data_IF_773963190537
#
_entry.id   IF_773963190537
#
_cell.length_a   1.000
_cell.length_b   1.000
_cell.length_c   1.000
_cell.angle_alpha   90.00
_cell.angle_beta   90.00
_cell.angle_gamma   90.00
#
_symmetry.space_group_name_H-M   'P 1'
#
loop_
_entity.id
_entity.type
_entity.pdbx_description
1 polymer ?
#
# COMPACT_ATOMS: atom_id res chain seq x y z
N UNK A 1 -2.58 -25.05 -6.23
CA UNK A 1 -1.93 -24.60 -5.24
C UNK A 1 -1.41 -22.93 -4.84
N UNK A 2 -0.77 -22.93 -6.00
CA UNK A 2 -0.50 -20.99 -5.73
C UNK A 2 -1.81 -20.04 -5.63
N UNK A 3 -2.98 -20.28 -6.39
CA UNK A 3 -4.00 -19.93 -5.85
C UNK A 3 -4.61 -19.69 -4.65
N UNK A 4 -4.64 -20.67 -4.03
CA UNK A 4 -5.05 -20.78 -2.82
C UNK A 4 -4.42 -19.69 -2.00
N UNK A 5 -2.88 -19.58 -1.39
CA UNK A 5 -1.72 -19.46 -1.09
C UNK A 5 -2.13 -17.84 -0.83
N UNK A 6 -2.24 -17.06 -2.58
CA UNK A 6 -2.54 -15.72 -2.75
C UNK A 6 -3.58 -15.35 -2.38
N UNK A 7 -4.75 -16.36 -2.14
CA UNK A 7 -6.01 -15.64 -1.25
C UNK A 7 -5.88 -15.72 0.20
N UNK A 8 -5.29 -16.69 0.54
CA UNK A 8 -4.90 -16.90 1.97
C UNK A 8 -4.11 -15.25 2.66
N UNK A 9 -3.44 -14.93 1.56
CA UNK A 9 -2.85 -13.46 1.85
C UNK A 9 -2.90 -12.59 1.19
N UNK A 10 -4.62 -12.40 1.18
CA UNK A 10 -5.28 -11.28 0.76
C UNK A 10 -4.59 -10.67 -0.66
N UNK A 11 -4.15 -11.73 -1.43
CA UNK A 11 -3.96 -11.00 -2.76
C UNK A 11 -4.58 -10.71 -3.73
N UNK A 12 -4.95 -9.73 -4.02
CA UNK A 12 -5.86 -9.28 -5.19
C UNK A 12 -5.42 -8.30 -6.09
N UNK A 13 -5.04 -8.75 -7.44
CA UNK A 13 -4.40 -8.27 -7.90
C UNK A 13 -4.96 -7.09 -9.14
N UNK A 14 -5.00 -5.70 -8.95
CA UNK A 14 -5.78 -5.02 -9.33
C UNK A 14 -5.58 -5.24 -11.06
N UNK A 15 -6.90 -5.15 -11.62
CA UNK A 15 -6.91 -4.57 -12.96
C UNK A 15 -5.99 -3.95 -13.71
N UNK A 16 -5.70 -4.07 -14.69
CA UNK A 16 -4.86 -2.97 -15.92
C UNK A 16 -5.99 -1.83 -15.28
N UNK A 17 -6.78 -2.12 -16.09
CA UNK A 17 -8.14 -0.94 -16.48
C UNK A 17 -7.99 0.10 -15.06
N UNK A 18 -8.28 -0.54 -13.70
CA UNK A 18 -8.68 -0.01 -12.62
C UNK A 18 -6.57 0.95 -12.33
N UNK A 19 -6.14 0.57 -12.96
CA UNK A 19 -5.12 0.94 -12.96
C UNK A 19 -4.34 2.05 -14.16
N UNK A 20 -5.04 2.25 -15.07
CA UNK A 20 -4.97 3.21 -16.10
C UNK A 20 -5.95 4.54 -15.46
N UNK A 21 -6.99 3.87 -15.29
CA UNK A 21 -7.71 5.07 -14.56
C UNK A 21 -7.33 6.10 -13.50
N UNK A 22 -6.69 5.46 -12.23
CA UNK A 22 -5.99 5.88 -11.52
C UNK A 22 -4.94 7.01 -12.21
N UNK A 23 -4.19 6.20 -13.28
CA UNK A 23 -3.22 7.18 -13.49
C UNK A 23 -3.60 8.72 -13.96
N UNK A 24 -4.55 8.25 -15.45
CA UNK A 24 -5.48 9.33 -15.66
C UNK A 24 -6.05 10.40 -14.91
N UNK A 25 -6.51 10.24 -14.01
CA UNK A 25 -7.20 10.56 -12.58
C UNK A 25 -6.20 11.60 -12.16
N UNK A 26 -4.82 10.86 -11.67
CA UNK A 26 -3.70 11.64 -11.55
C UNK A 26 -3.22 12.65 -12.27
N UNK A 27 -3.01 12.33 -13.54
CA UNK A 27 -2.54 13.03 -14.35
C UNK A 27 -3.47 14.65 -14.74
N UNK A 28 -4.26 14.24 -14.62
CA UNK A 28 -5.47 15.53 -14.77
C UNK A 28 -5.12 16.58 -13.24
N UNK A 29 -5.02 15.81 -11.96
CA UNK A 29 -4.86 16.71 -11.27
C UNK A 29 -3.96 17.95 -11.10
N UNK A 30 -3.03 17.44 -12.33
CA UNK A 30 -1.59 18.80 -12.49
C UNK A 30 -0.69 18.74 -11.56
N UNK A 31 -0.77 17.80 -10.54
CA UNK A 31 0.39 17.32 -9.39
C UNK A 31 1.87 17.11 -9.71
N UNK A 32 2.86 17.40 -9.45
CA UNK A 32 4.29 16.17 -9.74
C UNK A 32 4.12 15.51 -8.62
N UNK A 33 4.42 14.56 -8.65
CA UNK A 33 5.02 13.63 -7.74
C UNK A 33 6.26 13.16 -8.11
N UNK A 34 7.34 13.44 -7.40
CA UNK A 34 8.73 12.64 -7.59
C UNK A 34 8.84 11.86 -6.87
N UNK A 35 8.07 11.58 -5.73
CA UNK A 35 8.65 10.54 -4.83
C UNK A 35 6.91 9.65 -4.36
N UNK A 36 7.40 8.73 -4.94
CA UNK A 36 6.13 7.64 -4.80
C UNK A 36 6.39 6.37 -4.03
N UNK A 37 5.96 5.84 -3.21
CA UNK A 37 5.60 4.81 -2.24
C UNK A 37 4.28 4.01 -2.65
N UNK A 38 4.87 2.42 -2.85
CA UNK A 38 4.30 1.22 -3.42
C UNK A 38 4.04 0.55 -1.91
N UNK A 39 2.99 0.25 -0.98
CA UNK A 39 2.99 -0.42 0.15
C UNK A 39 3.15 -1.98 0.34
N UNK A 40 2.42 -2.22 -1.44
CA UNK A 40 2.58 -3.73 -1.23
C UNK A 40 2.21 -4.57 -2.85
N UNK A 41 3.28 -4.51 -3.30
CA UNK A 41 3.76 -4.66 -4.47
C UNK A 41 2.95 -5.57 -5.62
N UNK A 42 3.15 -6.70 -4.58
CA UNK A 42 2.41 -8.19 -5.38
C UNK A 42 3.26 -8.61 -6.60
N UNK A 43 2.42 -8.23 -8.14
CA UNK A 43 2.74 -8.50 -9.04
C UNK A 43 3.55 -7.17 -9.76
N UNK A 44 3.90 -6.14 -9.35
CA UNK A 44 4.35 -5.57 -9.96
C UNK A 44 3.24 -4.07 -11.06
N UNK A 45 2.68 -4.75 -11.21
CA UNK A 45 1.53 -4.07 -11.89
C UNK A 45 1.53 -2.35 -11.64
N UNK A 46 1.13 -1.81 -10.56
CA UNK A 46 1.37 -0.18 -10.04
C UNK A 46 2.94 -0.34 -11.11
N UNK A 47 3.82 -0.79 -10.94
CA UNK A 47 5.25 -0.38 -11.28
C UNK A 47 5.51 -0.31 -12.52
N UNK A 48 5.05 -1.00 -13.11
CA UNK A 48 5.09 -1.09 -14.73
C UNK A 48 4.23 -0.24 -15.15
N UNK A 49 3.18 0.29 -14.72
CA UNK A 49 2.44 1.45 -14.94
C UNK A 49 3.05 2.76 -14.71
N UNK A 50 3.72 3.15 -13.91
CA UNK A 50 4.40 3.96 -12.87
C UNK A 50 5.87 4.47 -13.16
N UNK A 51 6.25 3.46 -13.21
CA UNK A 51 8.18 3.50 -13.74
C UNK A 51 8.36 4.63 -14.88
N UNK A 52 7.88 4.54 -15.61
CA UNK A 52 8.17 5.38 -16.84
C UNK A 52 7.77 6.76 -16.94
N UNK A 53 7.11 7.26 -15.79
CA UNK A 53 6.59 8.56 -15.50
C UNK A 53 7.92 9.82 -15.24
N UNK A 54 7.93 10.94 -16.35
CA UNK A 54 8.86 11.35 -16.39
C UNK A 54 9.20 12.70 -15.17
N UNK A 55 7.96 12.83 -14.80
CA UNK A 55 7.82 13.55 -13.28
C UNK A 55 8.12 12.40 -11.96
N UNK A 56 8.21 11.32 -11.67
CA UNK A 56 8.98 10.35 -10.92
C UNK A 56 10.17 10.20 -10.73
N UNK A 57 10.64 11.17 -9.73
CA UNK A 57 12.26 10.35 -9.50
C UNK A 57 12.47 9.21 -8.25
N UNK A 58 11.77 9.20 -7.86
CA UNK A 58 12.18 7.64 -6.98
C UNK A 58 10.48 7.09 -6.90
N UNK A 59 10.82 5.75 -7.25
CA UNK A 59 9.48 4.69 -6.62
C UNK A 59 9.90 4.12 -5.35
N UNK A 60 9.65 3.85 -4.03
CA UNK A 60 9.92 2.61 -3.31
C UNK A 60 8.79 2.18 -3.33
N UNK A 61 8.81 0.42 -3.47
CA UNK A 61 7.99 -0.44 -3.37
C UNK A 61 8.48 -1.65 -2.44
N UNK A 62 7.70 -1.79 -1.66
CA UNK A 62 7.72 -2.61 -0.18
C UNK A 62 6.99 -4.42 -0.71
N UNK A 63 7.77 -5.13 -0.02
CA UNK A 63 7.20 -6.58 -0.97
C UNK A 63 7.16 -7.27 0.03
N UNK A 64 6.34 -7.63 1.05
CA UNK A 64 6.56 -8.67 2.09
C UNK A 64 7.26 -10.26 1.86
N UNK A 65 6.87 -10.68 0.74
CA UNK A 65 7.05 -12.22 -0.42
C UNK A 65 8.35 -11.84 -0.72
N UNK A 66 9.87 -13.14 -0.22
CA UNK A 66 11.20 -12.32 -0.28
C UNK A 66 10.92 -12.97 -2.16
N UNK A 67 9.84 -14.55 -2.39
CA UNK A 67 10.13 -14.65 -3.93
C UNK A 67 9.64 -14.09 -4.62
N UNK A 68 8.55 -13.17 -4.48
CA UNK A 68 8.05 -12.13 -5.47
C UNK A 68 9.02 -10.86 -4.89
N UNK A 69 9.76 -10.46 -4.14
CA UNK A 69 11.00 -9.82 -4.25
C UNK A 69 12.12 -9.58 -5.40
N UNK A 70 12.63 -11.31 -4.94
CA UNK A 70 13.59 -11.60 -6.08
C UNK A 70 12.81 -11.52 -7.77
N UNK A 71 11.93 -12.11 -8.41
CA UNK A 71 10.95 -11.89 -9.58
C UNK A 71 10.55 -10.82 -10.00
N UNK A 72 10.72 -9.61 -8.83
CA UNK A 72 10.46 -8.02 -9.30
C UNK A 72 11.99 -7.40 -9.48
N UNK A 73 13.09 -7.57 -8.82
CA UNK A 73 14.01 -7.14 -9.02
C UNK A 73 14.60 -7.77 -10.35
N UNK A 74 14.13 -9.28 -11.02
CA UNK A 74 14.90 -9.70 -12.28
C UNK A 74 13.88 -9.32 -13.33
N UNK A 75 12.60 -8.02 -13.28
CA UNK A 75 12.30 -7.93 -14.29
C UNK A 75 12.90 -6.62 -15.23
N UNK A 76 14.15 -6.03 -14.32
CA UNK A 76 15.13 -5.06 -14.84
C UNK A 76 14.32 -3.25 -15.02
N UNK A 77 13.57 -2.69 -13.88
CA UNK A 77 12.87 -2.34 -14.03
C UNK A 77 14.15 -0.66 -13.50
N UNK A 78 13.93 0.74 -14.16
CA UNK A 78 14.86 1.65 -14.24
C UNK A 78 15.52 1.43 -12.89
N UNK A 79 16.00 2.69 -12.65
CA UNK A 79 17.33 3.24 -11.98
C UNK A 79 16.74 3.88 -10.49
N UNK A 80 15.45 4.46 -10.52
CA UNK A 80 14.50 5.16 -9.78
C UNK A 80 13.58 3.91 -8.93
N UNK A 81 13.49 3.28 -9.29
CA UNK A 81 12.75 1.86 -8.65
C UNK A 81 13.42 1.25 -7.62
N UNK A 82 13.18 1.50 -6.39
CA UNK A 82 13.50 0.75 -4.98
C UNK A 82 12.64 -0.73 -4.40
N UNK A 83 13.17 -1.58 -4.77
CA UNK A 83 12.28 -2.95 -4.34
C UNK A 83 12.79 -3.29 -3.23
N UNK A 84 11.98 -2.98 -1.73
CA UNK A 84 12.38 -3.01 -0.66
C UNK A 84 11.76 -4.83 -0.21
N UNK A 85 12.34 -5.97 0.59
CA UNK A 85 11.98 -6.78 0.82
C UNK A 85 11.38 -6.84 2.51
N UNK A 86 10.52 -6.36 3.14
CA UNK A 86 10.32 -5.66 3.95
C UNK A 86 8.39 -6.15 4.73
N UNK A 87 8.41 -6.02 5.87
CA UNK A 87 6.65 -5.78 6.24
C UNK A 87 6.71 -4.10 6.16
N UNK A 88 5.25 -3.65 5.41
CA UNK A 88 5.27 -2.34 5.46
C UNK A 88 4.97 -1.66 6.50
N UNK A 89 4.30 -2.27 7.60
CA UNK A 89 4.37 -1.39 8.89
C UNK A 89 5.91 -1.36 9.46
N UNK A 90 6.56 -2.40 9.36
CA UNK A 90 7.85 -2.21 9.76
C UNK A 90 8.38 -1.32 9.26
N UNK A 91 8.67 -1.16 7.81
CA UNK A 91 9.31 -0.19 7.00
C UNK A 91 8.59 1.26 7.39
N UNK A 92 7.58 1.40 7.36
CA UNK A 92 6.87 3.05 7.87
C UNK A 92 7.20 3.51 8.83
N UNK A 93 7.30 2.31 10.09
CA UNK A 93 8.09 2.72 11.53
C UNK A 93 9.20 3.06 11.51
N UNK A 94 10.40 2.76 10.54
CA UNK A 94 11.76 2.91 10.63
C UNK A 94 12.34 4.28 9.45
N UNK A 95 11.68 4.22 9.16
CA UNK A 95 11.22 5.47 7.62
C UNK A 95 11.32 6.97 8.25
N UNK A 96 12.28 7.31 7.38
CA UNK A 96 11.89 8.80 7.86
C UNK A 96 11.86 9.70 6.46
N UNK A 97 11.52 8.54 5.26
CA UNK A 97 11.29 9.25 3.94
C UNK A 97 9.51 9.23 4.09
N UNK A 98 9.80 10.53 3.39
CA UNK A 98 8.40 10.81 3.35
C UNK A 98 7.63 11.11 1.76
N UNK A 99 6.78 10.99 0.96
CA UNK A 99 6.06 10.11 -0.26
C UNK A 99 5.44 11.45 -0.30
N UNK A 100 5.43 12.07 -1.79
CA UNK A 100 4.05 13.36 -2.29
C UNK A 100 3.04 12.06 -2.79
N UNK A 101 3.57 10.92 -3.62
CA UNK A 101 1.93 10.04 -4.16
C UNK A 101 2.28 8.43 -3.48
N UNK A 102 1.06 8.08 -2.67
CA UNK A 102 1.32 6.44 -2.32
C UNK A 102 0.54 6.09 -2.49
N UNK A 103 0.42 4.82 -4.15
CA UNK A 103 -0.37 4.41 -4.81
C UNK A 103 -0.23 2.38 -4.09
N UNK A 104 -1.39 2.44 -4.60
CA UNK A 104 -1.33 0.39 -4.41
C UNK A 104 -2.95 -0.48 -4.19
N UNK A 105 -2.91 -1.54 -3.98
CA UNK A 105 -3.94 -1.85 -3.47
C UNK A 105 -3.39 -2.60 -2.24
N UNK A 106 -3.62 -2.50 -0.91
CA UNK A 106 -3.75 -2.94 0.45
C UNK A 106 -3.97 -4.31 0.30
N UNK A 107 -3.47 -5.16 1.41
CA UNK A 107 -3.86 -6.29 1.28
C UNK A 107 -5.34 -6.43 2.51
N UNK A 108 -6.64 -7.10 2.14
CA UNK A 108 -7.43 -7.39 2.36
C UNK A 108 -7.56 -8.75 3.32
N UNK A 109 -6.74 -8.69 4.53
CA UNK A 109 -6.81 -9.99 5.23
C UNK A 109 -7.35 -9.49 6.55
N UNK A 110 -8.44 -10.40 7.84
CA UNK A 110 -9.00 -10.19 8.41
C UNK A 110 -7.07 -10.12 9.54
N UNK A 111 -7.08 -9.41 10.28
CA UNK A 111 -5.77 -9.69 11.37
C UNK A 111 -5.30 -10.20 11.98
N UNK A 112 -7.19 -10.87 12.73
CA UNK A 112 -7.06 -12.25 12.84
C UNK A 112 -6.12 -13.65 12.29
N UNK A 113 -6.19 -13.48 11.27
CA UNK A 113 -5.39 -14.78 10.16
C UNK A 113 -4.19 -14.38 10.07
N UNK A 114 -3.83 -13.12 10.64
CA UNK A 114 -2.35 -13.20 10.26
C UNK A 114 -1.13 -13.62 11.36
N UNK A 115 -0.16 -13.38 10.93
CA UNK A 115 0.93 -14.05 11.96
C UNK A 115 1.34 -13.36 13.10
N UNK A 116 1.64 -13.29 14.32
CA UNK A 116 1.58 -12.37 15.21
C UNK A 116 2.15 -11.51 15.61
N UNK A 117 3.04 -10.99 14.84
CA UNK A 117 4.11 -9.97 14.86
C UNK A 117 3.32 -9.02 13.88
N UNK A 118 3.09 -9.14 12.69
CA UNK A 118 2.68 -8.06 11.84
C UNK A 118 0.58 -7.61 12.37
N UNK A 119 -0.01 -8.44 13.38
CA UNK A 119 -1.04 -8.78 13.84
C UNK A 119 -0.61 -7.89 14.81
N UNK A 120 0.25 -7.96 16.34
CA UNK A 120 0.32 -7.07 16.85
C UNK A 120 0.81 -5.44 16.48
N UNK A 121 1.68 -5.59 15.28
CA UNK A 121 2.01 -3.73 15.34
C UNK A 121 0.72 -3.55 14.65
N UNK A 122 -0.29 -4.12 13.92
CA UNK A 122 -1.34 -3.05 13.11
C UNK A 122 -2.29 -2.87 14.36
N UNK A 123 -2.32 -3.66 15.50
CA UNK A 123 -3.15 -3.18 16.47
C UNK A 123 -2.55 -2.30 17.16
N UNK A 124 -1.36 -1.47 17.75
CA UNK A 124 -0.65 -1.02 17.86
C UNK A 124 -0.84 0.75 17.29
N UNK A 125 -0.81 0.57 16.15
CA UNK A 125 -0.79 1.57 14.73
C UNK A 125 -2.39 1.77 15.17
N UNK A 126 -3.25 1.21 15.35
CA UNK A 126 -4.63 1.48 14.77
C UNK A 126 -4.80 2.23 16.78
N UNK A 127 -4.12 1.60 17.56
CA UNK A 127 -4.45 2.07 18.87
C UNK A 127 -3.76 3.49 19.17
N UNK A 128 -2.63 3.96 18.24
CA UNK A 128 -2.23 5.44 18.34
C UNK A 128 -3.03 6.24 17.55
N UNK A 129 -3.75 5.69 16.51
CA UNK A 129 -4.77 6.81 16.19
C UNK A 129 -6.39 6.59 16.80
N UNK A 130 -6.30 6.03 18.29
CA UNK A 130 -7.62 5.75 18.91
C UNK A 130 -8.58 5.47 17.77
N UNK A 131 -8.77 4.15 17.33
CA UNK A 131 -9.44 3.89 16.22
C UNK A 131 -10.81 2.67 16.99
N UNK A 132 -11.91 2.49 16.61
CA UNK A 132 -12.55 1.66 17.33
C UNK A 132 -12.28 0.19 17.42
N UNK A 133 -12.13 -0.54 17.79
CA UNK A 133 -12.05 -2.24 17.86
C UNK A 133 -12.54 -2.98 16.98
N UNK A 134 -14.41 -2.75 16.15
CA UNK A 134 -14.70 -2.89 15.14
C UNK A 134 -14.01 -2.63 13.64
N UNK A 135 -13.55 -1.59 13.83
CA UNK A 135 -12.39 -1.35 12.42
C UNK A 135 -11.05 -1.70 12.27
N UNK A 136 -10.73 -2.30 13.81
CA UNK A 136 -9.26 -2.87 13.72
C UNK A 136 -8.92 -4.47 13.35
N UNK A 137 -10.13 -4.99 12.56
CA UNK A 137 -10.09 -6.09 12.43
C UNK A 137 -9.37 -6.49 10.92
N UNK A 138 -9.34 -5.54 10.13
CA UNK A 138 -8.82 -5.20 8.35
C UNK A 138 -7.50 -5.10 8.17
N UNK A 139 -6.61 -5.56 8.07
CA UNK A 139 -5.41 -4.99 7.56
C UNK A 139 -5.09 -4.11 6.88
N UNK A 140 -5.75 -3.65 5.76
CA UNK A 140 -6.13 -2.60 5.14
C UNK A 140 -6.02 -0.98 5.98
N UNK A 141 -6.67 -1.57 7.05
CA UNK A 141 -7.34 0.05 8.04
C UNK A 141 -5.41 0.20 8.65
N UNK A 142 -5.15 -0.88 9.17
CA UNK A 142 -3.76 -0.17 9.61
C UNK A 142 -2.86 0.34 8.36
N UNK A 143 -2.66 -0.28 7.61
CA UNK A 143 -1.77 0.06 6.41
C UNK A 143 -2.07 1.56 5.33
N UNK A 144 -3.39 1.75 5.29
CA UNK A 144 -4.15 3.14 5.64
C UNK A 144 -3.06 3.96 6.43
N UNK A 145 -3.55 4.01 7.98
CA UNK A 145 -2.68 4.94 8.95
C UNK A 145 -1.75 4.91 8.89
N UNK A 146 -0.71 3.97 8.63
CA UNK A 146 0.94 3.74 8.24
C UNK A 146 1.26 4.10 7.23
N UNK A 147 0.27 4.67 5.93
CA UNK A 147 0.61 5.08 4.88
C UNK A 147 0.20 6.51 5.22
N UNK A 148 -0.27 7.06 6.08
CA UNK A 148 -0.26 8.63 6.03
C UNK A 148 0.75 8.67 7.27
N UNK A 149 1.26 8.33 8.09
CA UNK A 149 2.58 8.63 8.27
C UNK A 149 3.95 8.56 7.79
N UNK A 150 3.96 7.79 6.14
CA UNK A 150 4.53 7.84 5.57
C UNK A 150 4.49 8.97 4.29
N UNK A 151 2.93 9.76 4.67
CA UNK A 151 2.93 10.91 3.75
C UNK A 151 3.35 12.36 3.75
N UNK A 152 4.14 12.64 2.93
CA UNK A 152 4.62 14.89 3.09
C UNK A 152 3.14 15.54 3.19
N UNK A 153 3.19 16.37 3.73
CA UNK A 153 1.98 17.70 3.99
C UNK A 153 1.58 18.00 2.58
N UNK A 154 0.56 17.83 2.06
CA UNK A 154 -0.17 17.75 1.01
C UNK A 154 0.12 16.59 -0.44
N UNK A 155 0.90 15.81 0.61
CA UNK A 155 0.69 14.47 -0.39
C UNK A 155 -0.27 13.49 -0.94
N UNK A 156 -0.96 12.79 -1.92
CA UNK A 156 -1.60 12.09 -1.86
C UNK A 156 -1.80 10.52 -1.63
N UNK A 157 -3.04 9.98 -0.90
CA UNK A 157 -2.88 8.46 -1.08
C UNK A 157 -4.09 8.06 -2.25
N UNK A 158 -3.84 7.03 -2.49
CA UNK A 158 -4.50 6.69 -3.91
C UNK A 158 -4.32 5.08 -3.78
N UNK A 159 -5.45 4.23 -3.37
CA UNK A 159 -5.43 3.28 -2.58
C UNK A 159 -6.52 2.66 -3.56
N UNK A 160 -6.78 1.11 -3.82
CA UNK A 160 -7.60 0.80 -4.19
C UNK A 160 -8.61 0.00 -2.63
N UNK A 161 -9.64 0.25 -2.47
CA UNK A 161 -10.17 -0.44 -1.14
C UNK A 161 -11.30 -1.07 -1.44
N UNK A 162 -11.43 -1.91 -0.47
CA UNK A 162 -12.67 -2.53 -0.91
C UNK A 162 -13.97 -1.86 -0.31
N UNK A 163 -15.23 -1.90 -0.78
CA UNK A 163 -16.61 -1.11 -0.80
C UNK A 163 -17.11 -1.04 0.56
N UNK A 164 -16.99 -2.01 1.63
CA UNK A 164 -16.78 -2.00 3.04
C UNK A 164 -16.67 -0.87 3.68
N UNK A 165 -15.16 -0.12 2.94
CA UNK A 165 -14.92 1.23 3.56
C UNK A 165 -15.78 2.37 3.67
N UNK A 166 -17.02 2.15 2.69
CA UNK A 166 -17.99 3.23 2.50
C UNK A 166 -19.47 2.88 3.17
N UNK A 167 -19.26 1.95 3.51
CA UNK A 167 -20.20 1.08 5.11
C UNK A 167 -19.71 1.28 6.19
N UNK A 168 -18.32 2.11 6.63
CA UNK A 168 -18.45 2.49 8.03
C UNK A 168 -19.01 2.66 8.34
N UNK A 169 -20.06 3.15 9.10
CA UNK A 169 -21.00 3.60 10.67
C UNK A 169 -20.25 4.39 10.94
N UNK A 170 -19.84 5.65 10.55
CA UNK A 170 -19.20 6.58 11.93
C UNK A 170 -20.34 7.24 12.96
N UNK A 171 -20.74 6.34 14.01
CA UNK A 171 -21.49 6.70 15.07
C UNK A 171 -20.98 7.90 15.46
N UNK A 172 -21.29 9.38 14.99
CA UNK A 172 -21.03 10.53 15.94
C UNK A 172 -21.29 10.26 17.38
N UNK A 173 -20.89 10.06 18.36
CA UNK A 173 -20.81 10.77 19.62
C UNK A 173 -21.28 11.92 19.64
N UNK A 174 -22.51 13.04 19.74
CA UNK A 174 -22.48 13.81 20.07
C UNK A 174 -22.57 14.39 21.78
#
# INVERSE_FOLDING_TARGET
MKKIEDKLLGSYYTPYRTIQFMKEYLAREHKIYGKVLEPSVGDGRFLDAFEKEESIEKIVAVELIEEKVGQLKNRGYLEQVEIVADDFLDFAEKTSEKYQLIIGNPPYINIKNMENNSKEKAKEICEKFQLPNSLMQNMWVAFVLAAVSCLEREGTIFFVLPMEFLQVQYTYRR
#
